data_IF_527467364433
#
_entry.id   IF_527467364433
#
_cell.length_a   1.000
_cell.length_b   1.000
_cell.length_c   1.000
_cell.angle_alpha   90.00
_cell.angle_beta   90.00
_cell.angle_gamma   90.00
#
_symmetry.space_group_name_H-M   'P 1'
#
loop_
_entity.id
_entity.type
_entity.pdbx_description
1 polymer ?
#
# COMPACT_ATOMS: atom_id res chain seq x y z
N UNK A 1 -65.23 -14.93 -44.55
CA UNK A 1 -65.00 -16.25 -43.74
C UNK A 1 -63.76 -16.89 -43.88
N UNK A 2 -63.19 -17.28 -42.90
CA UNK A 2 -62.06 -17.76 -42.33
C UNK A 2 -60.91 -18.32 -43.63
N UNK A 3 -59.99 -17.36 -43.16
CA UNK A 3 -58.55 -17.62 -43.30
C UNK A 3 -57.93 -18.94 -42.13
N UNK A 4 -57.32 -20.41 -42.97
CA UNK A 4 -57.21 -21.75 -41.71
C UNK A 4 -55.75 -21.26 -41.82
N UNK A 5 -55.95 -21.55 -39.95
CA UNK A 5 -54.46 -22.36 -39.46
C UNK A 5 -52.99 -22.30 -39.54
N UNK A 6 -52.64 -21.51 -38.97
CA UNK A 6 -50.88 -21.68 -38.73
C UNK A 6 -50.74 -22.80 -37.77
N UNK A 7 -50.30 -23.96 -37.97
CA UNK A 7 -50.10 -25.12 -37.36
C UNK A 7 -48.83 -25.22 -37.07
N UNK A 8 -47.95 -25.34 -36.45
CA UNK A 8 -47.25 -26.28 -35.96
C UNK A 8 -45.66 -26.01 -36.36
N UNK A 9 -44.98 -25.24 -37.17
CA UNK A 9 -43.30 -24.91 -37.33
C UNK A 9 -42.49 -24.41 -36.52
N UNK A 10 -43.14 -23.17 -35.66
CA UNK A 10 -42.64 -21.79 -34.67
C UNK A 10 -41.87 -22.65 -33.21
N UNK A 11 -42.73 -24.04 -32.89
CA UNK A 11 -42.38 -24.66 -31.74
C UNK A 11 -41.01 -25.90 -32.04
N UNK A 12 -40.49 -25.93 -33.12
CA UNK A 12 -39.26 -27.32 -33.34
C UNK A 12 -37.85 -27.21 -32.86
N UNK A 13 -37.53 -25.74 -33.50
CA UNK A 13 -36.23 -24.71 -32.97
C UNK A 13 -35.93 -25.28 -31.13
N UNK A 14 -36.69 -25.28 -30.52
CA UNK A 14 -36.51 -25.79 -28.71
C UNK A 14 -36.38 -27.05 -28.12
N UNK A 15 -36.66 -27.55 -29.42
CA UNK A 15 -36.71 -29.40 -29.23
C UNK A 15 -35.16 -30.01 -29.47
N UNK A 16 -34.05 -29.15 -30.10
CA UNK A 16 -33.20 -29.75 -30.14
C UNK A 16 -32.24 -30.04 -28.89
N UNK A 17 -32.93 -30.25 -27.92
CA UNK A 17 -32.74 -30.16 -26.03
C UNK A 17 -31.35 -31.31 -25.97
N UNK A 18 -30.14 -30.63 -25.81
CA UNK A 18 -29.53 -31.34 -24.91
C UNK A 18 -29.71 -32.74 -24.30
N UNK A 19 -29.49 -33.86 -24.28
CA UNK A 19 -30.31 -35.03 -24.04
C UNK A 19 -29.11 -35.30 -22.77
N UNK A 20 -29.22 -34.72 -21.68
CA UNK A 20 -28.69 -35.08 -20.42
C UNK A 20 -29.23 -36.40 -20.35
N UNK A 21 -28.09 -37.72 -20.31
CA UNK A 21 -28.54 -38.44 -19.15
C UNK A 21 -29.17 -38.35 -17.72
N UNK A 22 -29.43 -39.17 -17.48
CA UNK A 22 -30.33 -39.18 -15.89
C UNK A 22 -28.63 -38.90 -14.95
N UNK A 23 -27.95 -40.06 -15.24
CA UNK A 23 -26.09 -40.15 -14.59
C UNK A 23 -25.73 -38.63 -14.73
N UNK A 24 -25.70 -37.97 -16.46
CA UNK A 24 -25.11 -36.63 -16.47
C UNK A 24 -25.66 -35.72 -15.64
N UNK A 25 -27.21 -35.58 -15.55
CA UNK A 25 -27.70 -34.65 -14.34
C UNK A 25 -27.33 -34.59 -13.16
N UNK A 26 -27.48 -36.36 -12.56
CA UNK A 26 -26.92 -36.02 -11.28
C UNK A 26 -26.08 -36.00 -10.82
N UNK A 27 -24.69 -36.28 -12.24
CA UNK A 27 -23.59 -36.08 -11.61
C UNK A 27 -23.66 -34.21 -11.42
N UNK A 28 -23.61 -33.55 -12.84
CA UNK A 28 -23.73 -31.94 -12.58
C UNK A 28 -24.41 -31.45 -11.49
N UNK A 29 -25.55 -31.99 -11.31
CA UNK A 29 -26.11 -31.79 -9.77
C UNK A 29 -25.22 -31.58 -8.82
N UNK A 30 -24.71 -32.77 -8.34
CA UNK A 30 -23.83 -33.18 -7.06
C UNK A 30 -22.69 -32.96 -6.79
N UNK A 31 -21.91 -32.44 -8.26
CA UNK A 31 -20.75 -31.18 -8.25
C UNK A 31 -21.26 -29.71 -7.80
N UNK A 32 -22.44 -29.24 -8.27
CA UNK A 32 -22.74 -28.06 -8.07
C UNK A 32 -23.32 -27.56 -7.06
N UNK A 33 -24.14 -29.33 -6.35
CA UNK A 33 -24.11 -29.30 -4.75
C UNK A 33 -22.70 -28.67 -3.91
N UNK A 34 -21.77 -29.67 -4.33
CA UNK A 34 -20.37 -29.99 -3.60
C UNK A 34 -20.01 -28.33 -3.90
N UNK A 35 -19.53 -27.83 -4.70
CA UNK A 35 -19.01 -26.62 -5.27
C UNK A 35 -19.93 -25.57 -3.92
N UNK A 36 -21.33 -25.65 -4.11
CA UNK A 36 -22.23 -24.48 -3.26
C UNK A 36 -21.97 -24.56 -2.13
N UNK A 37 -21.96 -26.04 -1.49
CA UNK A 37 -21.66 -26.11 -0.04
C UNK A 37 -19.97 -25.95 0.39
N UNK A 38 -19.36 -25.70 -0.48
CA UNK A 38 -18.08 -25.51 -0.06
C UNK A 38 -18.19 -23.84 -0.28
N UNK A 39 -18.50 -23.11 -1.35
CA UNK A 39 -18.72 -21.40 -1.27
C UNK A 39 -19.54 -20.98 0.12
N UNK A 40 -20.77 -21.55 0.08
CA UNK A 40 -21.38 -21.44 1.50
C UNK A 40 -20.42 -21.67 3.46
N UNK A 41 -20.22 -22.84 3.19
CA UNK A 41 -19.38 -23.09 4.24
C UNK A 41 -17.59 -21.95 4.04
N UNK A 42 -17.31 -21.64 3.02
CA UNK A 42 -16.44 -20.32 2.85
C UNK A 42 -17.39 -18.96 3.54
N UNK A 43 -17.99 -18.39 2.81
CA UNK A 43 -18.97 -17.45 3.47
C UNK A 43 -19.32 -17.49 4.47
N UNK A 44 -20.05 -18.82 5.44
CA UNK A 44 -19.80 -18.48 6.93
C UNK A 44 -18.96 -18.64 7.71
N UNK A 45 -17.87 -19.37 7.28
CA UNK A 45 -16.52 -18.67 8.00
C UNK A 45 -16.34 -17.34 7.85
N UNK A 46 -15.93 -16.85 6.79
CA UNK A 46 -15.87 -15.40 6.58
C UNK A 46 -16.80 -14.48 7.28
N UNK A 47 -17.93 -14.73 7.41
CA UNK A 47 -19.19 -14.26 8.25
C UNK A 47 -18.52 -14.01 9.80
N UNK A 48 -17.95 -14.71 9.90
CA UNK A 48 -17.83 -15.17 11.33
C UNK A 48 -16.74 -14.55 11.56
N UNK A 49 -15.43 -14.38 11.06
CA UNK A 49 -14.03 -14.13 11.13
C UNK A 49 -14.73 -12.06 11.01
N UNK A 50 -15.26 -11.88 9.71
CA UNK A 50 -16.16 -10.20 9.50
C UNK A 50 -16.51 -9.78 11.17
N UNK A 51 -17.87 -10.71 11.45
CA UNK A 51 -18.38 -10.14 12.53
C UNK A 51 -17.63 -10.26 14.07
N UNK A 52 -16.89 -11.03 14.23
CA UNK A 52 -15.44 -10.76 15.36
C UNK A 52 -15.04 -9.87 15.06
N UNK A 53 -14.44 -9.26 14.17
CA UNK A 53 -13.14 -8.09 13.63
C UNK A 53 -14.28 -6.97 13.67
N UNK A 54 -16.02 -6.67 13.37
CA UNK A 54 -15.95 -5.74 13.21
C UNK A 54 -16.85 -5.25 15.04
N UNK A 55 -17.48 -6.29 15.55
CA UNK A 55 -17.78 -5.92 16.99
C UNK A 55 -16.50 -5.32 17.87
N UNK A 56 -15.30 -5.62 17.39
CA UNK A 56 -14.02 -5.71 18.01
C UNK A 56 -13.43 -4.66 17.28
N UNK A 57 -14.08 -3.61 16.74
CA UNK A 57 -13.44 -2.13 16.18
C UNK A 57 -13.05 -2.08 14.98
N UNK A 58 -12.76 -3.44 13.83
CA UNK A 58 -12.38 -3.78 13.19
C UNK A 58 -13.64 -3.18 12.15
N UNK A 59 -12.56 -2.76 10.82
CA UNK A 59 -13.38 -2.05 9.83
C UNK A 59 -12.69 -2.93 8.23
N UNK A 60 -13.97 -3.08 7.51
CA UNK A 60 -13.85 -3.71 6.32
C UNK A 60 -13.94 -2.72 4.97
N UNK A 61 -13.47 -3.33 4.32
CA UNK A 61 -14.10 -2.90 2.14
C UNK A 61 -14.24 -4.17 1.73
N UNK A 62 -14.96 -4.46 0.72
CA UNK A 62 -15.40 -5.61 -0.23
C UNK A 62 -15.22 -4.81 -1.47
N UNK A 63 -14.13 -6.10 -2.16
CA UNK A 63 -14.14 -6.00 -3.61
C UNK A 63 -14.63 -5.04 -4.44
N UNK A 64 -15.88 -4.93 -4.59
CA UNK A 64 -16.90 -4.14 -5.29
C UNK A 64 -16.18 -2.28 -4.66
N UNK A 65 -16.08 -2.08 -3.73
CA UNK A 65 -15.94 -1.02 -3.25
C UNK A 65 -14.30 0.25 -3.58
N UNK A 66 -12.93 -1.13 -4.03
CA UNK A 66 -11.68 -0.89 -3.67
C UNK A 66 -11.11 -1.59 -5.42
N UNK A 67 -10.65 -0.69 -5.79
CA UNK A 67 -9.69 -1.25 -6.64
C UNK A 67 -7.90 -0.65 -6.44
N UNK A 68 -7.31 -1.67 -7.07
CA UNK A 68 -5.84 -1.69 -6.72
C UNK A 68 -5.58 -0.76 -7.58
N UNK A 69 -4.12 0.31 -7.69
CA UNK A 69 -3.45 1.08 -8.58
C UNK A 69 -2.56 -0.04 -8.85
N UNK A 70 -2.53 -0.44 -10.10
CA UNK A 70 -1.44 -1.20 -10.77
C UNK A 70 -0.06 -0.07 -10.75
N UNK A 71 -0.29 1.13 -10.58
CA UNK A 71 0.99 2.15 -10.84
C UNK A 71 1.69 2.13 -9.15
N UNK A 72 0.67 2.26 -8.20
CA UNK A 72 0.97 3.13 -6.80
C UNK A 72 0.84 1.49 -6.20
N UNK A 73 0.34 0.17 -6.51
CA UNK A 73 0.02 -0.27 -5.55
C UNK A 73 -0.56 0.16 -4.76
N UNK A 74 -1.66 1.16 -4.55
CA UNK A 74 -2.41 1.43 -3.41
C UNK A 74 -3.90 0.87 -3.75
N UNK A 75 -4.52 0.34 -2.54
CA UNK A 75 -5.97 0.76 -2.33
C UNK A 75 -6.99 1.67 -2.95
N UNK A 76 -7.41 2.28 -3.69
CA UNK A 76 -8.50 3.42 -3.82
C UNK A 76 -9.96 2.96 -3.67
N UNK A 77 -10.40 3.57 -2.78
CA UNK A 77 -12.25 3.24 -3.05
C UNK A 77 -12.70 3.93 -4.57
N UNK A 78 -13.42 2.69 -4.58
CA UNK A 78 -14.32 3.11 -6.24
C UNK A 78 -15.15 4.37 -6.15
N UNK A 79 -15.14 5.70 -7.13
CA UNK A 79 -15.89 6.82 -7.12
C UNK A 79 -16.47 7.01 -8.01
N UNK A 80 -17.91 6.78 -8.42
CA UNK A 80 -19.02 6.14 -7.67
C UNK A 80 -18.54 4.54 -7.13
N UNK A 81 -19.50 4.16 -5.64
CA UNK A 81 -19.35 2.92 -5.42
C UNK A 81 -19.44 1.85 -6.66
N UNK A 82 -18.76 0.81 -6.85
CA UNK A 82 -19.86 -0.03 -8.35
C UNK A 82 -20.86 -0.34 -7.54
N UNK A 83 -21.69 -1.08 -8.12
CA UNK A 83 -23.24 -2.03 -8.08
C UNK A 83 -22.64 -2.99 -7.12
N UNK A 84 -23.24 -3.25 -6.28
CA UNK A 84 -23.46 -4.11 -5.87
C UNK A 84 -23.42 -5.87 -6.76
N UNK A 85 -22.41 -7.00 -6.37
CA UNK A 85 -22.36 -8.01 -7.56
C UNK A 85 -23.82 -9.13 -7.17
N UNK A 86 -24.14 -9.06 -8.24
CA UNK A 86 -25.55 -10.33 -8.38
C UNK A 86 -26.34 -9.82 -8.19
N UNK A 87 -27.69 -10.90 -8.95
CA UNK A 87 -28.88 -9.99 -9.14
C UNK A 87 -29.56 -10.00 -7.93
N UNK A 88 -30.79 -8.96 -7.99
CA UNK A 88 -31.52 -8.63 -6.40
C UNK A 88 -31.91 -10.23 -5.85
N UNK A 89 -32.50 -10.86 -6.74
CA UNK A 89 -33.41 -11.82 -6.47
C UNK A 89 -32.33 -13.02 -5.89
N UNK A 90 -31.32 -13.58 -6.41
CA UNK A 90 -30.98 -14.19 -6.34
C UNK A 90 -29.49 -13.93 -4.54
N UNK A 91 -29.34 -12.45 -4.36
CA UNK A 91 -29.02 -12.09 -3.24
C UNK A 91 -29.81 -11.87 -1.87
N UNK A 92 -31.03 -11.59 -2.09
CA UNK A 92 -31.71 -11.83 -0.87
C UNK A 92 -32.22 -13.60 -0.97
N UNK A 93 -32.45 -14.75 -1.76
CA UNK A 93 -32.30 -15.40 -1.65
C UNK A 93 -30.85 -16.59 -0.38
N UNK A 94 -29.85 -16.11 -0.78
CA UNK A 94 -28.62 -16.17 -0.44
C UNK A 94 -27.62 -15.90 0.63
N UNK A 95 -28.28 -14.04 0.50
CA UNK A 95 -27.61 -13.43 1.27
C UNK A 95 -26.38 -12.45 0.58
N UNK A 96 -26.00 -11.70 0.60
CA UNK A 96 -25.39 -10.83 -0.07
C UNK A 96 -23.77 -11.12 -0.01
N UNK A 97 -23.20 -11.50 1.40
CA UNK A 97 -22.20 -12.28 1.61
C UNK A 97 -21.74 -13.21 0.80
N UNK A 98 -22.86 -13.65 -0.34
CA UNK A 98 -22.31 -15.11 -1.33
C UNK A 98 -21.58 -14.23 -2.39
N UNK A 99 -21.66 -13.05 -2.40
CA UNK A 99 -21.56 -12.25 -3.61
C UNK A 99 -20.40 -11.55 -3.45
N UNK A 100 -20.04 -11.42 -2.05
CA UNK A 100 -18.42 -10.03 -2.11
C UNK A 100 -17.27 -10.96 -1.14
N UNK A 101 -16.47 -10.07 -1.46
CA UNK A 101 -15.09 -10.30 -0.35
C UNK A 101 -14.87 -9.75 0.27
N UNK A 102 -14.12 -9.67 1.76
CA UNK A 102 -13.91 -8.70 2.15
C UNK A 102 -12.44 -8.68 2.12
N UNK A 103 -12.22 -7.49 1.27
CA UNK A 103 -10.73 -7.50 0.85
C UNK A 103 -9.50 -6.59 1.55
N UNK A 104 -9.93 -5.91 2.02
CA UNK A 104 -9.52 -4.82 3.20
C UNK A 104 -9.72 -4.89 4.68
N UNK A 105 -8.85 -5.13 5.82
CA UNK A 105 -9.00 -5.06 6.89
C UNK A 105 -8.42 -3.84 7.56
N UNK A 106 -9.13 -3.06 8.58
CA UNK A 106 -8.20 -1.40 9.21
C UNK A 106 -8.59 -2.41 10.75
N UNK A 107 -7.77 -2.41 11.22
CA UNK A 107 -7.81 -2.36 12.94
C UNK A 107 -7.01 -1.29 13.60
N UNK A 108 -8.06 -0.71 14.50
CA UNK A 108 -7.74 0.83 15.04
C UNK A 108 -7.45 0.42 16.03
N UNK A 109 -6.94 1.16 16.91
CA UNK A 109 -6.80 1.17 18.93
C UNK A 109 -8.03 1.76 19.59
N UNK A 110 -8.42 3.01 18.85
CA UNK A 110 -9.71 3.76 18.88
C UNK A 110 -10.86 2.82 18.55
N UNK A 111 -11.33 2.52 20.16
CA UNK A 111 -12.66 1.92 20.54
C UNK A 111 -13.21 -0.10 20.19
N UNK A 112 -11.29 0.02 20.99
CA UNK A 112 -11.67 -1.51 20.91
C UNK A 112 -11.41 -2.44 21.38
N UNK A 113 -12.14 -3.36 22.31
CA UNK A 113 -12.20 -4.29 23.50
C UNK A 113 -10.97 -5.23 23.45
N UNK A 114 -10.66 -5.60 22.44
CA UNK A 114 -9.17 -6.44 22.33
C UNK A 114 -8.73 -5.60 23.17
N UNK A 115 -8.24 -6.02 24.29
CA UNK A 115 -7.10 -5.83 24.63
C UNK A 115 -5.70 -5.76 23.89
N UNK A 116 -4.45 -6.53 24.47
CA UNK A 116 -3.04 -6.86 23.47
C UNK A 116 -4.29 -7.88 22.18
N UNK A 117 -3.62 -7.79 21.48
CA UNK A 117 -3.73 -8.01 20.30
C UNK A 117 -3.28 -9.80 19.94
N UNK A 118 -4.31 -10.72 20.69
CA UNK A 118 -3.97 -11.91 20.80
C UNK A 118 -3.73 -12.92 19.73
N UNK A 119 -2.47 -13.89 19.70
CA UNK A 119 -2.30 -15.22 18.39
C UNK A 119 -3.86 -15.35 17.92
N UNK A 120 -4.86 -15.58 19.38
CA UNK A 120 -5.99 -16.13 19.25
C UNK A 120 -6.71 -15.19 17.98
N UNK A 121 -6.53 -13.66 17.98
CA UNK A 121 -6.93 -13.01 16.81
C UNK A 121 -6.24 -13.05 15.77
N UNK A 122 -4.90 -13.28 15.89
CA UNK A 122 -4.10 -13.18 14.34
C UNK A 122 -4.27 -14.64 13.65
N UNK A 123 -4.75 -15.62 14.47
CA UNK A 123 -5.19 -16.97 13.80
C UNK A 123 -6.50 -17.06 12.77
N UNK A 124 -7.32 -15.87 13.18
CA UNK A 124 -8.46 -15.86 12.58
C UNK A 124 -8.18 -15.42 11.18
N UNK A 125 -7.04 -14.73 10.57
CA UNK A 125 -7.12 -13.69 9.48
C UNK A 125 -7.01 -15.01 8.34
N UNK A 126 -6.56 -16.72 8.71
CA UNK A 126 -6.67 -18.17 8.01
C UNK A 126 -7.69 -17.83 7.31
N UNK A 127 -9.26 -17.47 8.44
CA UNK A 127 -10.77 -17.22 7.83
C UNK A 127 -11.10 -15.96 6.97
N UNK A 128 -10.27 -15.33 6.69
CA UNK A 128 -10.30 -14.13 5.81
C UNK A 128 -9.78 -14.67 4.79
N UNK A 129 -9.32 -15.52 3.23
CA UNK A 129 -8.58 -15.93 2.18
C UNK A 129 -8.60 -15.29 1.69
N UNK A 130 -9.61 -14.27 0.72
CA UNK A 130 -9.47 -13.35 0.20
C UNK A 130 -8.78 -11.71 0.59
N UNK A 131 -8.07 -11.99 1.60
CA UNK A 131 -7.62 -10.32 2.17
C UNK A 131 -6.47 -9.84 1.40
N UNK A 132 -6.24 -8.57 0.79
CA UNK A 132 -5.25 -8.14 0.26
C UNK A 132 -4.77 -7.08 1.08
N UNK A 133 -5.15 -6.43 1.93
CA UNK A 133 -5.03 -5.44 2.60
C UNK A 133 -4.78 -5.67 3.87
N UNK A 134 -3.87 -5.37 4.63
CA UNK A 134 -3.99 -5.27 6.34
C UNK A 134 -3.29 -4.05 7.13
N UNK A 135 -4.07 -3.46 7.96
CA UNK A 135 -3.59 -2.19 8.53
C UNK A 135 -3.89 -2.52 10.03
N UNK A 136 -2.43 -2.18 10.80
CA UNK A 136 -3.00 -2.04 11.74
C UNK A 136 -2.43 -0.91 12.13
N UNK A 137 -3.63 -0.08 12.69
CA UNK A 137 -3.09 1.35 13.43
C UNK A 137 -3.18 0.98 14.84
N UNK A 138 -1.71 1.78 15.51
CA UNK A 138 -1.71 2.12 17.04
C UNK A 138 -2.11 0.61 17.79
N UNK A 139 -1.42 0.06 16.97
CA UNK A 139 -1.67 -1.47 17.34
C UNK A 139 -0.58 -2.13 18.51
N UNK A 140 -1.68 -2.92 19.75
CA UNK A 140 -0.46 -3.62 20.73
C UNK A 140 -0.16 -5.03 19.71
N UNK A 141 0.26 -5.06 18.85
CA UNK A 141 1.13 -6.38 18.75
C UNK A 141 1.96 -6.23 19.24
N UNK A 142 2.46 -8.04 19.17
CA UNK A 142 3.37 -8.58 20.26
C UNK A 142 4.22 -9.46 19.14
N UNK A 143 5.52 -9.74 19.19
CA UNK A 143 5.92 -11.21 18.68
C UNK A 143 5.17 -12.42 18.82
N UNK A 144 4.73 -12.59 19.87
CA UNK A 144 4.00 -13.77 20.04
C UNK A 144 2.56 -13.95 19.62
N UNK A 145 1.97 -12.70 19.18
CA UNK A 145 0.91 -12.43 18.32
C UNK A 145 1.24 -12.63 16.69
N UNK A 146 2.48 -12.32 16.70
CA UNK A 146 2.81 -12.72 15.23
C UNK A 146 3.26 -13.38 14.71
N UNK A 147 3.90 -14.37 15.72
CA UNK A 147 4.33 -15.73 15.62
C UNK A 147 3.07 -16.80 14.58
N UNK A 148 1.70 -16.49 15.30
CA UNK A 148 1.21 -16.81 15.22
C UNK A 148 0.34 -16.98 13.41
N UNK A 149 0.94 -15.85 12.77
CA UNK A 149 0.30 -15.09 11.76
C UNK A 149 0.13 -16.31 10.47
N UNK A 150 -1.04 -16.54 10.39
CA UNK A 150 -1.02 -17.69 9.12
C UNK A 150 -0.15 -17.09 7.32
N UNK A 151 -0.40 -18.12 6.75
CA UNK A 151 0.40 -17.73 5.44
C UNK A 151 -1.09 -16.75 4.72
N UNK A 152 -0.46 -15.43 4.05
CA UNK A 152 -1.78 -14.77 3.67
C UNK A 152 -1.47 -14.53 2.11
N UNK A 153 -1.69 -16.08 1.10
CA UNK A 153 -1.15 -15.62 -0.04
C UNK A 153 -1.59 -14.86 -1.08
N UNK A 154 -3.15 -14.00 -0.26
CA UNK A 154 -3.38 -12.68 -1.21
C UNK A 154 -3.21 -11.91 -0.97
N UNK A 155 -2.27 -11.62 0.27
CA UNK A 155 -1.79 -10.14 0.98
C UNK A 155 -1.29 -9.46 0.11
N UNK A 156 -1.29 -8.36 0.03
CA UNK A 156 -0.24 -7.15 -0.81
C UNK A 156 0.34 -6.30 -0.16
N UNK A 157 -0.66 -5.93 0.83
CA UNK A 157 -0.56 -4.46 1.70
C UNK A 157 -0.76 -4.85 3.20
N UNK A 158 0.26 -4.33 3.49
CA UNK A 158 1.01 -4.86 5.03
C UNK A 158 1.21 -3.28 6.05
N UNK A 159 0.20 -2.83 6.40
CA UNK A 159 1.22 -1.39 7.52
C UNK A 159 0.75 -2.20 9.13
N UNK A 160 1.80 -1.82 9.78
CA UNK A 160 1.66 -1.97 11.19
C UNK A 160 2.35 -0.73 11.41
N UNK A 161 1.78 -0.16 12.19
CA UNK A 161 1.39 1.21 13.03
C UNK A 161 2.18 1.19 14.35
N UNK A 162 3.39 0.91 15.02
CA UNK A 162 3.01 1.01 16.42
C UNK A 162 2.39 1.88 17.37
N UNK A 163 2.07 1.78 18.21
CA UNK A 163 1.30 2.98 19.12
C UNK A 163 2.27 3.64 20.15
N UNK A 164 3.87 3.33 20.27
CA UNK A 164 4.75 3.58 21.06
C UNK A 164 5.37 4.35 20.45
N UNK A 165 5.69 5.20 21.57
CA UNK A 165 5.83 6.71 21.67
C UNK A 165 7.51 7.41 21.70
N UNK A 166 7.85 7.91 20.71
CA UNK A 166 9.36 7.83 20.67
C UNK A 166 10.10 7.53 21.96
N UNK A 167 10.76 6.89 22.15
CA UNK A 167 11.78 6.10 23.41
C UNK A 167 11.19 5.58 24.23
N UNK A 168 10.10 4.52 24.12
CA UNK A 168 9.63 3.62 24.54
C UNK A 168 10.55 2.17 24.12
N UNK A 169 10.67 0.95 24.66
CA UNK A 169 10.91 -0.10 23.92
C UNK A 169 10.03 -0.53 22.79
N UNK A 170 10.42 -0.63 21.66
CA UNK A 170 9.65 -1.13 20.56
C UNK A 170 8.85 -2.81 20.87
N UNK A 171 8.37 -2.69 20.59
CA UNK A 171 7.32 -4.45 21.15
C UNK A 171 7.40 -5.59 20.31
N UNK A 172 7.80 -5.17 18.95
CA UNK A 172 7.86 -6.31 17.90
C UNK A 172 9.20 -5.99 17.33
N UNK A 173 10.04 -7.11 17.43
CA UNK A 173 11.23 -7.83 16.98
C UNK A 173 11.35 -8.14 16.37
N UNK A 174 10.21 -9.83 16.02
CA UNK A 174 10.63 -10.48 15.31
C UNK A 174 9.66 -10.54 13.88
N UNK A 175 10.17 -9.99 12.77
CA UNK A 175 9.58 -9.80 11.64
C UNK A 175 9.64 -11.27 10.66
N UNK A 176 10.39 -12.69 11.30
CA UNK A 176 10.13 -13.97 10.29
C UNK A 176 9.17 -14.16 9.54
N UNK A 177 7.54 -13.22 10.28
CA UNK A 177 6.31 -13.90 9.76
C UNK A 177 6.41 -13.20 8.55
N UNK A 178 7.07 -12.47 8.10
CA UNK A 178 7.39 -11.47 6.54
C UNK A 178 7.75 -12.43 5.45
N UNK A 179 8.12 -13.75 5.73
CA UNK A 179 8.18 -14.91 4.85
C UNK A 179 7.01 -15.34 4.96
N UNK A 180 5.73 -15.48 5.12
CA UNK A 180 4.82 -16.34 5.10
C UNK A 180 3.63 -14.92 4.24
N UNK A 181 4.13 -13.68 3.34
CA UNK A 181 3.32 -12.95 3.09
C UNK A 181 4.11 -12.87 1.41
N UNK A 182 3.93 -14.46 0.61
CA UNK A 182 4.84 -14.04 -0.57
C UNK A 182 4.79 -13.14 -1.77
N UNK A 183 3.33 -12.31 -1.32
CA UNK A 183 2.48 -11.57 -2.28
C UNK A 183 2.38 -10.15 -2.33
N UNK A 184 3.28 -9.65 -1.02
CA UNK A 184 3.58 -7.94 -0.77
C UNK A 184 4.45 -7.51 -1.77
N UNK A 185 3.38 -6.16 -1.87
CA UNK A 185 4.12 -5.26 -2.78
C UNK A 185 3.85 -3.68 -2.12
N UNK A 186 3.14 -3.63 -1.10
CA UNK A 186 3.65 -2.16 -0.10
C UNK A 186 3.67 -3.06 1.68
N UNK A 187 4.41 -2.68 2.06
CA UNK A 187 4.75 -2.88 3.24
C UNK A 187 5.45 -1.13 3.96
N UNK A 188 4.55 -0.92 5.23
CA UNK A 188 5.01 0.30 5.58
C UNK A 188 4.95 -0.68 7.54
N UNK A 189 6.50 -0.56 7.80
CA UNK A 189 6.32 -0.58 9.21
C UNK A 189 7.27 0.77 9.82
N UNK A 190 6.54 1.69 10.20
CA UNK A 190 7.15 3.17 10.61
C UNK A 190 7.09 2.65 12.36
N UNK A 191 8.12 3.66 12.68
CA UNK A 191 8.64 3.31 13.82
C UNK A 191 8.34 1.91 14.80
N UNK A 192 9.09 1.07 14.12
CA UNK A 192 8.97 -0.04 14.16
C UNK A 192 10.35 -0.64 14.61
N UNK A 193 11.11 -2.20 15.24
CA UNK A 193 12.48 -2.42 15.58
C UNK A 193 13.16 -2.93 14.76
N UNK A 194 12.59 -3.03 13.03
CA UNK A 194 13.07 -3.36 12.07
C UNK A 194 14.76 -3.08 11.77
N UNK A 195 15.11 -3.83 11.53
CA UNK A 195 16.61 -3.53 11.43
C UNK A 195 17.40 -4.33 10.21
N UNK A 196 18.78 -4.55 9.71
CA UNK A 196 19.25 -5.25 8.94
C UNK A 196 19.51 -6.78 8.56
N UNK A 197 19.27 -6.83 9.89
CA UNK A 197 18.82 -8.62 9.80
C UNK A 197 17.69 -9.10 9.39
N UNK A 198 16.20 -8.30 10.03
CA UNK A 198 15.22 -8.33 8.86
C UNK A 198 15.07 -8.23 7.84
N UNK A 199 15.84 -7.29 7.01
CA UNK A 199 16.29 -6.91 5.67
C UNK A 199 16.08 -8.31 4.53
N UNK A 200 16.19 -9.40 5.45
CA UNK A 200 16.24 -10.78 5.06
C UNK A 200 14.95 -11.31 4.46
N UNK A 201 14.06 -10.83 5.23
CA UNK A 201 12.82 -11.57 5.38
C UNK A 201 12.05 -11.62 4.11
N UNK A 202 12.59 -9.62 3.89
CA UNK A 202 11.88 -9.10 2.66
C UNK A 202 12.46 -9.64 1.18
N UNK A 203 13.31 -10.61 1.21
CA UNK A 203 14.04 -10.95 0.18
C UNK A 203 13.55 -11.87 -0.55
N UNK A 204 12.35 -12.79 0.24
CA UNK A 204 10.95 -13.41 -0.40
C UNK A 204 9.75 -12.99 -0.66
N UNK A 205 9.45 -11.17 -0.56
CA UNK A 205 8.58 -11.05 -0.50
C UNK A 205 7.65 -10.33 -1.59
N UNK A 206 8.01 -11.08 -2.62
CA UNK A 206 7.51 -10.77 -3.85
C UNK A 206 8.18 -9.01 -4.40
N UNK A 207 7.68 -9.08 -5.44
CA UNK A 207 8.15 -7.54 -5.68
C UNK A 207 7.82 -6.15 -5.44
N UNK A 208 8.23 -5.82 -4.38
CA UNK A 208 7.97 -4.67 -3.54
C UNK A 208 7.89 -3.47 -4.46
N UNK A 209 6.97 -2.80 -4.22
CA UNK A 209 6.62 -1.98 -4.86
C UNK A 209 6.95 -0.20 -4.06
N UNK A 210 6.47 -0.28 -2.88
CA UNK A 210 6.07 0.59 -1.70
C UNK A 210 6.87 0.00 -0.41
N UNK A 211 8.19 0.82 -0.08
CA UNK A 211 8.85 0.68 1.56
C UNK A 211 8.94 2.08 2.34
N UNK A 212 8.32 1.64 3.34
CA UNK A 212 8.56 2.52 4.46
C UNK A 212 8.85 1.89 5.84
N UNK A 213 10.19 2.52 6.11
CA UNK A 213 11.03 1.96 7.17
C UNK A 213 10.82 3.19 7.96
N UNK A 214 10.32 3.96 7.91
CA UNK A 214 10.74 5.02 9.00
C UNK A 214 10.88 4.98 10.70
N UNK A 215 11.78 5.76 11.24
CA UNK A 215 11.83 5.87 12.42
C UNK A 215 12.91 4.34 12.60
N UNK A 216 12.68 3.23 12.45
CA UNK A 216 13.56 1.89 12.34
C UNK A 216 15.08 2.03 12.40
N UNK A 217 15.97 0.88 12.43
CA UNK A 217 17.40 0.66 12.69
C UNK A 217 17.81 0.15 11.93
N UNK A 218 17.05 0.44 10.35
CA UNK A 218 17.62 -0.23 8.98
C UNK A 218 18.93 0.90 8.94
N UNK A 219 20.11 0.44 8.72
CA UNK A 219 21.18 0.99 7.74
C UNK A 219 21.39 0.32 6.57
N UNK A 220 23.31 0.74 6.46
CA UNK A 220 23.32 0.78 5.08
C UNK A 220 23.42 -0.99 4.71
N UNK A 221 23.62 -2.04 5.74
CA UNK A 221 23.74 -3.25 5.61
C UNK A 221 22.67 -3.76 5.12
N UNK A 222 21.13 -3.27 5.71
CA UNK A 222 20.13 -3.92 5.28
C UNK A 222 19.91 -3.20 3.50
N UNK A 223 20.08 -2.07 3.36
CA UNK A 223 19.76 -1.56 2.14
C UNK A 223 20.70 -2.55 1.29
N UNK A 224 21.99 -3.04 1.63
CA UNK A 224 22.48 -3.98 0.75
C UNK A 224 21.70 -5.21 0.09
N UNK A 225 21.25 -5.61 1.48
CA UNK A 225 20.60 -7.17 1.31
C UNK A 225 19.23 -7.20 0.75
N UNK A 226 18.28 -5.62 0.74
CA UNK A 226 17.29 -5.40 0.43
C UNK A 226 17.20 -5.72 -1.25
N UNK A 227 16.62 -6.33 -1.75
CA UNK A 227 16.19 -6.77 -3.54
C UNK A 227 14.56 -5.99 -3.93
N UNK A 228 15.24 -4.78 -3.75
CA UNK A 228 14.33 -3.60 -4.02
C UNK A 228 13.82 -3.39 -5.76
N UNK A 229 14.68 -4.16 -7.14
CA UNK A 229 14.56 -3.88 -8.19
C UNK A 229 13.14 -3.03 -8.90
N UNK A 230 11.69 -3.63 -8.25
CA UNK A 230 10.44 -2.86 -8.89
C UNK A 230 10.59 -1.35 -7.80
N UNK A 231 10.94 -1.27 -6.85
CA UNK A 231 10.75 -0.46 -5.77
C UNK A 231 10.24 1.09 -6.49
N UNK A 232 8.76 1.42 -6.44
CA UNK A 232 8.87 2.91 -6.91
C UNK A 232 8.35 3.85 -5.97
N UNK A 233 8.57 3.41 -4.43
CA UNK A 233 8.49 4.73 -3.45
C UNK A 233 9.10 4.13 -1.77
N UNK A 234 10.60 4.17 -1.88
CA UNK A 234 11.35 3.95 -0.62
C UNK A 234 11.12 4.92 -0.02
N UNK A 235 10.88 4.98 1.64
CA UNK A 235 10.56 5.91 2.62
C UNK A 235 11.62 6.07 3.70
N UNK A 236 12.84 6.51 4.34
CA UNK A 236 13.55 5.92 5.39
C UNK A 236 13.99 7.24 6.13
N UNK A 237 12.86 8.02 6.61
CA UNK A 237 13.04 9.19 7.35
C UNK A 237 13.46 8.16 8.59
N UNK A 238 14.84 8.90 9.52
CA UNK A 238 15.16 8.75 10.53
C UNK A 238 15.32 7.51 10.97
N UNK A 239 16.06 6.97 9.85
CA UNK A 239 17.09 5.32 9.77
C UNK A 239 18.10 6.04 9.96
N UNK A 240 19.20 4.80 10.27
CA UNK A 240 20.84 4.60 10.47
C UNK A 240 21.19 4.75 9.03
N UNK A 241 20.67 4.93 8.00
CA UNK A 241 20.83 5.11 6.42
C UNK A 241 22.27 6.18 6.41
N UNK A 242 23.42 5.80 5.78
CA UNK A 242 24.37 6.91 5.54
C UNK A 242 24.64 7.18 4.10
N UNK A 243 25.60 7.93 3.20
CA UNK A 243 26.02 8.08 2.66
C UNK A 243 26.36 6.47 1.68
N UNK A 244 27.43 5.44 2.48
CA UNK A 244 27.50 4.29 1.89
C UNK A 244 26.48 4.07 1.50
N UNK A 245 24.97 3.85 2.38
CA UNK A 245 24.07 3.07 1.60
C UNK A 245 23.20 4.01 0.38
N UNK A 246 23.85 5.16 0.12
CA UNK A 246 22.92 5.33 -0.94
C UNK A 246 23.59 4.68 -2.48
N UNK A 247 24.95 4.10 -2.10
CA UNK A 247 25.06 3.48 -2.93
C UNK A 247 24.32 2.15 -3.99
N UNK A 248 23.99 1.45 -2.56
CA UNK A 248 23.02 0.27 -2.98
C UNK A 248 21.99 0.71 -3.77
N UNK A 249 21.25 2.15 -3.65
CA UNK A 249 20.06 2.17 -4.43
C UNK A 249 20.32 3.13 -5.76
N UNK A 250 21.20 2.55 -6.56
CA UNK A 250 21.50 2.85 -7.32
C UNK A 250 21.37 1.86 -8.96
N UNK A 251 21.01 1.16 -8.36
CA UNK A 251 20.00 -0.45 -9.30
C UNK A 251 18.75 0.13 -9.46
N UNK A 252 17.87 0.59 -8.74
CA UNK A 252 16.72 0.94 -8.31
C UNK A 252 15.94 1.51 -9.68
N UNK A 253 15.84 1.19 -10.94
CA UNK A 253 15.60 2.05 -12.08
C UNK A 253 14.22 2.64 -11.54
N UNK A 254 13.06 1.86 -11.23
CA UNK A 254 12.24 2.07 -11.10
C UNK A 254 11.47 3.56 -10.11
N UNK A 255 12.22 3.61 -9.30
CA UNK A 255 12.32 4.61 -7.96
C UNK A 255 12.25 5.73 -8.46
N UNK A 256 11.00 6.59 -7.88
CA UNK A 256 10.18 7.40 -8.53
C UNK A 256 10.19 8.77 -7.20
N UNK A 257 10.19 8.33 -5.99
CA UNK A 257 9.57 8.79 -4.78
C UNK A 257 10.74 8.27 -3.29
N UNK A 258 11.63 9.16 -3.40
CA UNK A 258 12.63 9.27 -2.16
C UNK A 258 12.64 9.82 -0.97
N UNK A 259 12.50 9.43 0.10
CA UNK A 259 12.33 10.17 1.41
C UNK A 259 13.35 9.72 2.35
N UNK A 260 14.45 10.65 2.50
CA UNK A 260 15.30 10.68 3.82
C UNK A 260 15.57 11.84 4.57
N UNK A 261 14.19 11.90 5.05
CA UNK A 261 14.15 12.51 6.30
C UNK A 261 14.92 12.33 7.06
N UNK A 262 16.15 13.87 8.23
CA UNK A 262 16.45 13.40 9.60
C UNK A 262 17.42 11.97 9.53
N UNK A 263 18.14 12.04 8.05
CA UNK A 263 19.06 10.60 7.89
C UNK A 263 20.55 11.36 8.53
N UNK A 264 21.34 10.76 8.01
CA UNK A 264 23.08 11.79 8.42
C UNK A 264 23.63 11.46 7.34
N UNK A 265 23.02 11.58 5.89
CA UNK A 265 23.14 12.15 4.91
C UNK A 265 23.68 13.27 4.38
N UNK A 266 24.87 13.20 3.69
CA UNK A 266 25.79 14.64 3.32
C UNK A 266 25.85 14.91 1.95
N UNK A 267 26.17 15.67 1.96
CA UNK A 267 26.54 16.36 0.22
C UNK A 267 27.15 15.49 -0.39
N UNK A 268 27.99 14.61 -0.16
CA UNK A 268 28.77 13.23 -0.81
C UNK A 268 28.06 12.42 -1.41
N UNK A 269 26.88 11.99 -0.63
CA UNK A 269 25.86 10.78 -0.50
C UNK A 269 24.73 10.77 -1.65
N UNK A 270 24.69 11.81 -1.99
CA UNK A 270 23.95 12.70 -3.22
C UNK A 270 24.67 12.29 -4.53
N UNK A 271 25.67 12.34 -4.45
CA UNK A 271 26.58 11.74 -5.99
C UNK A 271 25.97 10.22 -6.48
N UNK A 272 25.48 9.56 -5.60
CA UNK A 272 24.80 8.06 -6.04
C UNK A 272 23.66 8.36 -6.18
N UNK A 273 22.51 9.57 -6.06
CA UNK A 273 21.53 9.60 -6.56
C UNK A 273 21.45 10.35 -7.76
N UNK A 274 22.06 10.57 -8.56
CA UNK A 274 21.93 10.71 -9.98
C UNK A 274 22.01 10.25 -10.88
N UNK A 275 22.05 8.69 -10.86
CA UNK A 275 22.11 7.34 -11.40
C UNK A 275 20.57 6.75 -11.75
N UNK A 276 19.64 7.82 -10.79
CA UNK A 276 18.24 7.20 -10.97
C UNK A 276 17.55 7.80 -12.09
N UNK A 277 17.09 6.83 -12.95
CA UNK A 277 16.48 7.69 -13.85
C UNK A 277 15.20 8.33 -13.84
N UNK A 278 14.58 7.83 -13.02
CA UNK A 278 13.13 8.43 -13.06
C UNK A 278 12.51 8.64 -11.69
N UNK A 279 13.96 9.25 -10.93
CA UNK A 279 13.61 9.85 -9.73
C UNK A 279 12.97 11.55 -10.02
N UNK A 280 11.53 11.68 -9.41
CA UNK A 280 10.83 12.65 -9.43
C UNK A 280 10.58 13.53 -8.12
N UNK A 281 10.75 12.67 -6.81
CA UNK A 281 10.23 13.08 -5.53
C UNK A 281 11.71 13.10 -4.93
N UNK A 282 12.55 13.93 -3.97
CA UNK A 282 13.53 13.19 -3.15
C UNK A 282 13.43 14.76 -2.02
N UNK A 283 13.39 13.98 -0.74
CA UNK A 283 13.30 14.18 0.53
C UNK A 283 14.30 14.43 1.66
N UNK A 284 15.02 15.68 2.05
CA UNK A 284 16.09 16.03 2.56
C UNK A 284 16.25 16.50 3.58
N UNK A 285 14.89 16.80 4.51
CA UNK A 285 14.67 17.44 5.37
C UNK A 285 15.74 16.97 6.62
N UNK A 286 15.96 18.45 7.32
CA UNK A 286 16.69 17.85 8.83
C UNK A 286 18.02 17.39 8.83
N UNK A 287 19.08 17.27 7.10
CA UNK A 287 19.86 16.51 7.14
C UNK A 287 21.23 17.34 7.06
N UNK A 288 22.17 17.10 6.63
CA UNK A 288 23.31 17.97 6.81
C UNK A 288 23.83 18.66 5.32
N UNK A 289 22.70 18.70 3.85
CA UNK A 289 22.93 18.95 2.57
C UNK A 289 23.44 20.50 2.67
N UNK A 290 24.32 21.15 2.16
CA UNK A 290 24.39 22.30 1.75
C UNK A 290 24.72 22.35 0.53
N UNK A 291 25.51 23.77 -0.11
CA UNK A 291 25.44 24.44 -1.14
C UNK A 291 26.77 23.56 -2.14
N UNK A 292 27.43 22.70 -1.36
CA UNK A 292 28.53 21.90 -1.95
C UNK A 292 27.68 20.74 -2.41
N UNK A 293 26.24 20.59 -1.98
CA UNK A 293 25.46 19.25 -2.49
C UNK A 293 24.46 19.53 -4.08
N UNK A 294 24.63 21.49 -4.50
CA UNK A 294 24.23 21.53 -5.30
C UNK A 294 24.44 21.10 -6.60
N UNK A 295 25.72 20.84 -6.56
CA UNK A 295 26.73 20.04 -7.98
C UNK A 295 25.91 18.87 -7.81
N UNK A 296 25.58 17.62 -7.03
CA UNK A 296 24.96 16.90 -7.56
C UNK A 296 23.71 16.72 -7.48
N UNK A 297 22.82 17.47 -7.00
CA UNK A 297 20.94 17.66 -7.02
C UNK A 297 21.17 18.44 -8.57
N UNK A 298 21.75 19.10 -9.21
CA UNK A 298 21.05 19.45 -10.52
C UNK A 298 21.71 18.51 -11.16
N UNK A 299 22.42 17.38 -11.48
CA UNK A 299 22.82 16.52 -12.07
C UNK A 299 21.47 15.63 -12.43
N UNK A 300 20.58 15.58 -11.00
CA UNK A 300 18.84 14.76 -10.99
C UNK A 300 17.80 15.58 -12.09
N UNK A 301 18.02 15.12 -13.69
CA UNK A 301 17.51 15.84 -14.24
C UNK A 301 15.63 16.07 -14.54
N UNK A 302 15.30 14.90 -13.82
CA UNK A 302 14.10 14.18 -13.79
C UNK A 302 13.38 15.28 -12.12
N UNK A 303 13.90 15.44 -11.80
CA UNK A 303 13.23 15.76 -10.33
C UNK A 303 12.57 16.73 -10.69
N UNK A 304 11.35 17.00 -10.45
CA UNK A 304 9.98 17.47 -10.08
C UNK A 304 9.36 18.47 -8.75
N UNK A 305 10.04 17.68 -7.74
CA UNK A 305 9.87 18.33 -6.04
C UNK A 305 11.31 17.81 -5.40
N UNK A 306 11.54 19.05 -4.57
CA UNK A 306 12.76 18.76 -3.55
C UNK A 306 12.48 19.76 -2.48
N UNK A 307 12.71 19.03 -1.79
CA UNK A 307 12.61 19.24 -0.32
C UNK A 307 13.60 19.01 0.74
N UNK A 308 14.29 20.44 0.80
CA UNK A 308 15.29 20.91 1.34
C UNK A 308 15.14 21.85 3.29
N UNK A 309 14.08 21.61 3.85
CA UNK A 309 13.45 22.15 4.82
C UNK A 309 14.56 21.87 5.97
N UNK A 310 15.45 23.23 6.61
CA UNK A 310 16.17 22.86 7.31
C UNK A 310 17.50 22.00 7.44
N UNK A 311 18.01 22.39 6.33
CA UNK A 311 19.25 21.79 5.72
C UNK A 311 20.04 22.64 6.04
N UNK A 312 21.41 23.18 5.39
CA UNK A 312 22.58 24.18 5.08
C UNK A 312 22.35 24.97 3.82
N UNK A 313 21.79 24.66 3.13
CA UNK A 313 21.87 25.36 2.33
C UNK A 313 21.69 26.54 2.14
N UNK A 314 22.43 27.63 1.47
CA UNK A 314 22.12 28.94 1.81
C UNK A 314 20.99 29.46 0.51
N UNK A 315 21.05 30.99 0.50
CA UNK A 315 20.08 31.65 -0.91
C UNK A 315 20.87 31.47 -2.04
N UNK A 316 21.87 31.88 -1.90
CA UNK A 316 22.96 31.27 -3.17
C UNK A 316 22.70 29.78 -3.60
N UNK A 317 22.91 29.13 -2.77
CA UNK A 317 22.95 27.41 -3.53
C UNK A 317 21.67 27.52 -4.33
N UNK A 318 20.31 27.65 -3.61
CA UNK A 318 18.82 27.90 -4.04
C UNK A 318 18.35 28.28 -5.40
N UNK A 319 19.28 29.76 -5.83
CA UNK A 319 19.29 30.39 -6.70
C UNK A 319 19.87 29.53 -8.06
N UNK A 320 20.71 29.07 -7.47
CA UNK A 320 21.74 28.13 -8.88
C UNK A 320 21.18 26.66 -9.00
N UNK A 321 19.82 26.04 -7.99
CA UNK A 321 19.13 25.25 -7.65
C UNK A 321 17.82 25.52 -8.69
N UNK A 322 17.50 26.86 -8.66
CA UNK A 322 16.25 27.33 -9.47
C UNK A 322 16.32 27.47 -10.90
N UNK A 323 17.65 28.32 -11.25
CA UNK A 323 18.48 28.12 -12.70
C UNK A 323 18.89 27.06 -13.17
N UNK A 324 19.02 25.74 -12.35
CA UNK A 324 19.56 24.72 -12.89
C UNK A 324 18.31 23.31 -13.28
N UNK A 325 17.70 23.76 -12.41
CA UNK A 325 16.08 23.14 -12.50
C UNK A 325 14.88 23.92 -12.40
N UNK A 326 14.31 24.58 -13.72
CA UNK A 326 13.47 24.99 -13.62
C UNK A 326 12.07 24.91 -13.36
N UNK A 327 11.88 23.35 -13.82
CA UNK A 327 10.85 22.81 -13.32
C UNK A 327 10.03 21.84 -12.15
N UNK A 328 11.80 22.38 -11.15
CA UNK A 328 11.35 21.46 -10.16
C UNK A 328 10.95 22.59 -8.96
N UNK A 329 9.93 21.89 -8.21
CA UNK A 329 8.83 22.60 -7.14
C UNK A 329 10.35 22.71 -5.40
N UNK A 330 10.92 23.28 -5.71
CA UNK A 330 12.04 23.53 -3.99
C UNK A 330 11.30 23.84 -2.74
N UNK A 331 11.17 23.15 -2.10
CA UNK A 331 10.45 24.14 -0.55
C UNK A 331 12.25 23.65 0.37
N UNK A 332 12.17 25.20 0.64
CA UNK A 332 13.25 25.36 1.99
C UNK A 332 12.22 26.30 2.88
N UNK A 333 13.31 26.38 4.22
CA UNK A 333 12.68 27.01 5.25
C UNK A 333 13.91 27.26 6.00
N UNK A 334 14.16 28.67 6.26
CA UNK A 334 15.47 28.78 6.74
C UNK A 334 14.67 29.88 8.23
N UNK A 335 14.83 29.30 9.42
CA UNK A 335 14.49 29.87 10.69
C UNK A 335 12.84 30.72 10.91
N UNK A 336 12.54 31.44 11.65
CA UNK A 336 11.16 31.50 11.58
C UNK A 336 10.93 32.80 10.37
N UNK A 337 10.33 32.58 9.39
CA UNK A 337 9.82 32.85 8.11
C UNK A 337 9.18 32.28 7.17
N UNK A 338 7.92 31.90 6.31
CA UNK A 338 7.66 31.25 5.83
C UNK A 338 8.37 32.18 4.20
N UNK A 339 8.98 31.41 3.31
CA UNK A 339 8.87 31.98 1.94
C UNK A 339 8.04 31.47 1.15
N UNK A 340 7.12 31.43 0.59
CA UNK A 340 6.03 30.67 -0.62
C UNK A 340 6.56 31.63 -1.68
N UNK A 341 7.06 30.92 -2.56
CA UNK A 341 6.90 31.46 -3.68
C UNK A 341 5.83 30.32 -4.69
N UNK A 342 4.66 30.01 -4.53
CA UNK A 342 4.02 29.42 -5.45
C UNK A 342 4.05 30.87 -6.55
N UNK A 343 4.32 29.76 -7.59
CA UNK A 343 3.81 30.14 -9.16
C UNK A 343 2.67 30.83 -9.36
N UNK A 344 2.16 31.96 -9.61
CA UNK A 344 1.03 32.80 -9.69
C UNK A 344 1.23 32.58 -11.07
N UNK A 345 -0.03 30.98 -11.31
CA UNK A 345 -0.60 30.99 -12.82
C UNK A 345 -1.92 31.12 -12.43
N UNK A 346 -2.64 32.16 -12.53
CA UNK A 346 -3.91 33.17 -12.54
C UNK A 346 -4.25 34.44 -12.64
N UNK A 347 -4.97 34.72 -13.48
CA UNK A 347 -5.22 35.74 -14.14
C UNK A 347 -5.36 36.79 -13.23
N UNK A 348 -4.42 38.42 -12.91
CA UNK A 348 -5.02 39.55 -11.89
C UNK A 348 -5.96 39.87 -13.22
N UNK A 349 -7.87 40.08 -12.37
CA UNK A 349 -8.92 40.68 -13.06
C UNK A 349 -8.76 42.14 -11.85
N UNK A 350 -8.31 42.97 -12.42
CA UNK A 350 -7.98 44.15 -11.48
C UNK A 350 -9.80 44.56 -11.33
N UNK A 351 -9.20 45.10 -10.07
CA UNK A 351 -10.40 46.14 -9.19
C UNK A 351 -9.24 47.76 -8.90
N UNK A 352 -9.36 48.84 -9.76
CA UNK A 352 -9.20 50.48 -9.45
C UNK A 352 -10.24 50.30 -8.32
N UNK A 353 -10.31 51.18 -7.03
CA UNK A 353 -9.75 52.67 -6.73
C UNK A 353 -9.88 53.23 -5.29
N UNK A 354 -9.20 53.57 -4.87
CA UNK A 354 -8.56 54.44 -3.88
C UNK A 354 -9.85 55.60 -3.97
N UNK A 355 -9.69 56.57 -3.17
CA UNK A 355 -9.50 56.79 -1.32
C UNK A 355 -10.02 56.59 -0.57
#
# INVERSE_FOLDING_TARGET
>A
MLKPNATSEGRSWLRRRLRFSLKTFLAVFTACALLMGFTVSKVRRQERAVAFFEKNGGQFAYDYQVSSSSVTGEFIYTNPVNSMPGPDWLRDWMGDHYFISPIRLSIHRVGIHLGKVSSQVVERFADLPSLQSLYFRQSDLTDESLSSMPSLGQLQYLTIESSIRPGENKVVQDYSFLNRLPNLRVLSLPFSAFDDDDASYLVNGGALLRLTLGDTAIGDEGLRVLKLQDVVLLKLPRTKVTDEGLSYLDSLSELQHLDLNGTTITDDGLAHLSSLPKLRYLSLVDTAISDAGVKHLREIKGLTRLNLISTKISETGISTLYDSLPNCRIRVVWGRGWVRKEESGSQKLGLNSSP
#
